data_IF_152701583630
#
_entry.id   IF_152701583630
#
_cell.length_a   1.000
_cell.length_b   1.000
_cell.length_c   1.000
_cell.angle_alpha   90.00
_cell.angle_beta   90.00
_cell.angle_gamma   90.00
#
_symmetry.space_group_name_H-M   'P 1'
#
loop_
_entity.id
_entity.type
_entity.pdbx_description
1 polymer ?
#
# COMPACT_ATOMS: atom_id res chain seq x y z
N UNK A 1 -0.18 11.19 16.16
CA UNK A 1 -1.11 9.39 16.54
C UNK A 1 0.18 8.40 16.82
N UNK A 2 0.52 8.27 17.99
CA UNK A 2 1.40 6.95 18.80
C UNK A 2 1.04 5.59 17.79
N UNK A 3 2.46 5.02 17.03
CA UNK A 3 2.16 3.50 16.40
C UNK A 3 1.71 2.68 16.96
N UNK A 4 1.55 2.68 18.64
CA UNK A 4 0.83 2.17 19.24
C UNK A 4 -0.60 2.12 18.85
N UNK A 5 -1.39 3.28 20.30
CA UNK A 5 -2.79 3.67 19.57
C UNK A 5 -2.95 3.15 18.33
N UNK A 6 -2.36 3.36 17.06
CA UNK A 6 -2.87 3.27 15.72
C UNK A 6 -3.06 1.77 15.66
N UNK A 7 -1.92 0.82 16.56
CA UNK A 7 -2.57 -1.08 16.13
C UNK A 7 -3.64 -1.38 17.23
N UNK A 8 -4.08 -0.69 18.02
CA UNK A 8 -5.14 -0.83 18.84
C UNK A 8 -6.50 -0.13 18.41
N UNK A 9 -6.78 1.03 17.57
CA UNK A 9 -7.49 1.29 16.98
C UNK A 9 -7.96 0.18 15.73
N UNK A 10 -7.01 0.47 15.49
CA UNK A 10 -7.01 -0.72 14.10
C UNK A 10 -7.48 -2.42 14.13
N UNK A 11 -7.37 -2.81 15.78
CA UNK A 11 -7.37 -4.18 15.76
C UNK A 11 -8.97 -4.20 16.07
N UNK A 12 -9.46 -3.10 16.64
CA UNK A 12 -10.61 -2.66 17.25
C UNK A 12 -11.69 -2.24 16.00
N UNK A 13 -11.02 -1.82 15.24
CA UNK A 13 -12.26 -1.27 13.77
C UNK A 13 -11.93 -2.61 12.86
N UNK A 14 -10.92 -3.55 12.95
CA UNK A 14 -10.91 -5.18 12.54
C UNK A 14 -12.21 -6.15 12.99
N UNK A 15 -11.61 -5.90 14.10
CA UNK A 15 -12.73 -7.06 15.05
C UNK A 15 -14.47 -6.95 14.82
N UNK A 16 -14.52 -5.37 15.16
CA UNK A 16 -15.86 -5.41 14.49
C UNK A 16 -16.45 -4.64 13.35
N UNK A 17 -15.49 -5.02 11.90
CA UNK A 17 -15.71 -4.94 10.84
C UNK A 17 -16.20 -3.38 11.04
N UNK A 18 -16.01 -2.30 11.44
CA UNK A 18 -15.89 -1.12 11.06
C UNK A 18 -14.97 -0.52 9.55
N UNK A 19 -15.65 -0.03 8.91
CA UNK A 19 -14.74 0.47 7.63
C UNK A 19 -13.00 0.94 8.01
N UNK A 20 -12.41 1.35 7.22
CA UNK A 20 -11.24 2.03 7.75
C UNK A 20 -10.96 3.28 6.57
N UNK A 21 -11.01 4.67 7.12
CA UNK A 21 -10.78 5.22 5.80
C UNK A 21 -9.10 5.22 5.30
N UNK A 22 -9.01 6.41 4.31
CA UNK A 22 -8.26 6.25 3.18
C UNK A 22 -6.44 6.32 4.41
N UNK A 23 -6.53 7.60 5.07
CA UNK A 23 -5.44 7.80 5.44
C UNK A 23 -5.07 7.03 6.93
N UNK A 24 -6.17 5.93 7.25
CA UNK A 24 -5.67 5.06 8.35
C UNK A 24 -5.13 3.72 7.48
N UNK A 25 -5.68 3.35 5.82
CA UNK A 25 -5.33 2.40 5.41
C UNK A 25 -3.84 2.61 5.16
N UNK A 26 -3.26 3.92 4.30
CA UNK A 26 -1.93 4.45 3.95
C UNK A 26 -1.08 4.44 5.11
N UNK A 27 -1.43 4.81 6.22
CA UNK A 27 -0.77 4.20 8.21
C UNK A 27 -0.38 3.05 8.36
N UNK A 28 -1.37 2.30 8.00
CA UNK A 28 -1.12 0.57 8.53
C UNK A 28 0.06 0.25 7.02
N UNK A 29 -0.30 0.34 5.91
CA UNK A 29 0.50 0.07 4.76
C UNK A 29 2.21 0.19 5.21
N UNK A 30 1.96 2.07 5.81
CA UNK A 30 3.59 2.41 6.30
C UNK A 30 3.94 1.42 7.03
N UNK A 31 2.96 1.06 8.21
CA UNK A 31 3.43 0.17 9.53
C UNK A 31 4.11 -1.32 8.77
N UNK A 32 2.92 -1.86 8.04
CA UNK A 32 3.25 -2.97 7.72
C UNK A 32 4.95 -2.92 7.17
N UNK A 33 5.81 -2.28 6.39
CA UNK A 33 6.70 -2.02 6.03
C UNK A 33 7.62 -2.24 7.11
N UNK A 34 7.66 -1.93 8.02
CA UNK A 34 8.54 -2.03 9.44
C UNK A 34 8.42 -3.16 9.95
N UNK A 35 7.28 -4.06 10.19
CA UNK A 35 6.79 -5.37 10.54
C UNK A 35 7.75 -6.26 10.27
N UNK A 36 7.61 -5.83 8.67
CA UNK A 36 8.13 -6.71 7.58
C UNK A 36 9.93 -7.76 8.58
N UNK A 37 10.49 -6.79 9.04
CA UNK A 37 11.92 -7.06 10.06
C UNK A 37 11.91 -8.12 11.14
N UNK A 38 10.13 -8.10 11.60
CA UNK A 38 9.66 -8.84 12.90
C UNK A 38 9.17 -10.08 12.21
N UNK A 39 9.20 -10.58 10.97
CA UNK A 39 8.30 -11.96 10.37
C UNK A 39 9.64 -12.86 10.67
N UNK A 40 9.29 -13.79 11.48
CA UNK A 40 9.60 -15.51 11.83
C UNK A 40 9.98 -16.01 10.57
N UNK A 41 9.04 -16.39 9.56
CA UNK A 41 8.94 -16.73 7.94
C UNK A 41 9.48 -15.45 7.19
N UNK A 42 10.46 -14.96 6.54
CA UNK A 42 10.49 -14.21 5.87
C UNK A 42 11.62 -14.18 5.14
N UNK A 43 12.08 -14.30 3.73
CA UNK A 43 12.90 -14.17 2.74
C UNK A 43 13.37 -12.54 2.26
N UNK A 44 14.58 -11.96 3.25
CA UNK A 44 15.37 -11.09 3.32
C UNK A 44 15.01 -10.46 2.19
N UNK A 45 15.74 -11.26 1.17
CA UNK A 45 15.78 -10.42 -0.22
C UNK A 45 14.82 -9.81 -0.52
N UNK A 46 13.58 -10.10 -0.43
CA UNK A 46 12.39 -9.78 -0.86
C UNK A 46 11.68 -9.37 -0.17
N UNK A 47 12.35 -8.27 1.38
CA UNK A 47 11.67 -7.27 1.85
C UNK A 47 11.54 -5.64 1.60
N UNK A 48 13.11 -5.43 0.73
CA UNK A 48 12.99 -4.14 -0.54
C UNK A 48 11.52 -4.02 -1.00
N UNK A 49 11.49 -5.20 -2.06
CA UNK A 49 10.68 -5.14 -2.85
C UNK A 49 8.80 -4.84 -2.43
N UNK A 50 8.76 -5.86 -1.19
CA UNK A 50 7.68 -5.87 -0.41
C UNK A 50 7.28 -4.31 0.49
N UNK A 51 8.12 -3.94 0.87
CA UNK A 51 8.44 -2.23 1.22
C UNK A 51 7.53 -1.55 0.17
N UNK A 52 8.14 -1.12 -0.61
CA UNK A 52 7.95 -0.13 -2.32
C UNK A 52 6.42 -0.67 -2.75
N UNK A 53 6.63 -2.35 -2.91
CA UNK A 53 4.56 -2.08 -3.13
C UNK A 53 3.67 -1.77 -1.97
N UNK A 54 4.24 -1.82 -0.68
CA UNK A 54 3.20 -1.18 0.34
C UNK A 54 2.87 -0.15 0.09
N UNK A 55 4.28 0.63 -0.41
CA UNK A 55 4.12 2.27 -0.10
C UNK A 55 3.41 2.78 -1.16
N UNK A 56 3.32 2.09 -2.40
CA UNK A 56 2.68 2.20 -3.69
C UNK A 56 1.18 1.93 -3.26
N UNK A 57 0.54 1.15 -2.91
CA UNK A 57 -0.77 0.56 -2.26
C UNK A 57 -1.53 1.63 -1.14
N UNK A 58 -1.05 1.79 -0.25
CA UNK A 58 -1.09 3.19 0.54
C UNK A 58 -1.25 4.55 -0.08
N UNK A 59 -0.31 4.66 -0.87
CA UNK A 59 -0.75 5.96 -2.17
C UNK A 59 -1.83 6.10 -2.89
N UNK A 60 -1.79 4.74 -3.69
CA UNK A 60 -3.03 4.90 -4.35
C UNK A 60 -4.79 4.79 -3.22
N UNK A 61 -4.68 4.17 -2.36
CA UNK A 61 -5.70 3.83 -1.93
C UNK A 61 -5.91 5.95 -1.25
N UNK A 62 -5.00 6.60 -1.05
CA UNK A 62 -5.34 8.21 -0.55
C UNK A 62 -5.91 8.61 -2.12
N UNK A 63 -5.28 8.67 -2.78
CA UNK A 63 -5.70 8.84 -4.55
C UNK A 63 -7.21 8.48 -5.32
N UNK A 64 -7.73 7.44 -4.38
CA UNK A 64 -9.16 6.73 -4.82
C UNK A 64 -10.09 6.85 -3.66
N UNK A 65 -9.59 6.99 -2.35
CA UNK A 65 -10.55 6.87 -1.18
C UNK A 65 -10.91 8.06 -0.27
N UNK A 66 -10.57 9.02 -1.30
CA UNK A 66 -10.93 10.53 -0.51
C UNK A 66 -11.83 10.88 -0.70
N UNK A 67 -12.52 12.19 -0.10
CA UNK A 67 -14.16 12.56 -0.57
C UNK A 67 -13.86 13.00 -1.81
N UNK A 68 -12.96 13.73 -2.41
CA UNK A 68 -12.47 14.35 -3.70
C UNK A 68 -12.17 13.38 -4.85
N UNK A 69 -12.32 11.89 -4.69
CA UNK A 69 -11.95 10.86 -5.89
C UNK A 69 -12.70 11.06 -6.39
N UNK A 70 -12.71 10.70 -7.54
CA UNK A 70 -14.16 10.62 -9.00
C UNK A 70 -13.61 9.44 -9.68
N UNK A 71 -14.39 8.90 -9.73
CA UNK A 71 -14.71 7.58 -11.00
C UNK A 71 -14.12 8.07 -12.63
N UNK A 72 -14.13 9.60 -12.63
CA UNK A 72 -13.92 10.24 -13.66
C UNK A 72 -12.12 10.94 -13.71
N UNK A 73 -11.70 10.75 -12.45
CA UNK A 73 -10.17 10.82 -12.25
C UNK A 73 -10.01 9.83 -12.40
N UNK A 74 -10.13 8.47 -12.38
CA UNK A 74 -9.99 6.89 -12.35
C UNK A 74 -8.71 6.70 -13.36
N UNK A 75 -8.81 6.85 -15.01
CA UNK A 75 -8.01 6.86 -15.74
C UNK A 75 -6.63 7.70 -15.48
N UNK A 76 -6.55 8.63 -15.33
CA UNK A 76 -5.19 9.24 -14.54
C UNK A 76 -4.47 8.62 -13.80
N UNK A 77 -5.09 8.08 -12.44
CA UNK A 77 -4.89 7.39 -11.36
C UNK A 77 -4.01 6.66 -11.22
N UNK A 78 -5.26 5.57 -12.60
CA UNK A 78 -4.41 4.39 -12.63
C UNK A 78 -3.18 4.40 -13.68
N UNK A 79 -2.83 5.30 -14.43
CA UNK A 79 -2.17 5.44 -15.31
C UNK A 79 -0.87 5.93 -14.37
N UNK A 80 -1.11 6.62 -13.12
CA UNK A 80 -0.21 7.38 -12.64
C UNK A 80 0.22 6.00 -11.38
N UNK A 81 -0.68 5.37 -11.02
CA UNK A 81 -0.21 3.73 -9.91
C UNK A 81 0.69 2.85 -11.00
N UNK A 82 0.35 2.74 -12.36
CA UNK A 82 1.24 1.53 -12.66
C UNK A 82 2.85 2.61 -13.28
N UNK A 83 3.03 4.01 -13.45
CA UNK A 83 3.96 4.46 -13.47
C UNK A 83 4.74 4.37 -12.02
N UNK A 84 3.88 4.39 -10.84
CA UNK A 84 4.55 4.62 -9.33
C UNK A 84 5.12 3.06 -9.50
N UNK A 85 4.66 2.10 -9.61
CA UNK A 85 4.57 0.26 -9.61
C UNK A 85 6.12 0.50 -10.48
N UNK A 86 5.80 0.79 -11.79
CA UNK A 86 6.99 0.57 -12.53
C UNK A 86 8.27 1.10 -11.73
N UNK A 87 8.49 2.47 -11.65
CA UNK A 87 9.78 3.32 -10.40
C UNK A 87 10.02 2.52 -9.48
N UNK A 88 9.04 2.30 -8.29
CA UNK A 88 9.32 1.43 -7.44
C UNK A 88 10.23 -0.17 -7.51
N UNK A 89 9.98 -0.74 -8.87
CA UNK A 89 10.37 -2.36 -9.21
C UNK A 89 11.93 -2.02 -10.06
N UNK A 90 11.76 -0.83 -10.99
CA UNK A 90 12.87 -0.47 -11.35
C UNK A 90 14.34 0.04 -10.74
N UNK A 91 14.28 0.38 -9.54
CA UNK A 91 15.15 0.83 -8.62
C UNK A 91 15.21 -0.53 -7.74
N UNK A 92 14.83 -2.05 -8.08
CA UNK A 92 15.63 -3.18 -7.30
C UNK A 92 16.32 -3.95 -8.59
N UNK A 93 15.87 -3.56 -10.00
CA UNK A 93 16.47 -3.89 -11.12
C UNK A 93 15.30 -4.89 -12.19
N UNK A 94 14.03 -4.36 -11.25
CA UNK A 94 12.63 -5.35 -12.45
C UNK A 94 12.44 -4.14 -13.21
N UNK A 95 11.27 -4.85 -13.97
CA UNK A 95 10.13 -3.98 -14.48
C UNK A 95 8.97 -4.57 -15.16
N UNK A 96 8.22 -3.85 -14.54
CA UNK A 96 6.94 -4.62 -14.33
C UNK A 96 6.16 -4.39 -15.86
N UNK A 97 5.69 -5.44 -16.25
CA UNK A 97 5.42 -5.57 -17.54
C UNK A 97 3.74 -6.24 -17.55
N UNK A 98 2.53 -5.70 -18.35
CA UNK A 98 1.31 -6.02 -18.14
C UNK A 98 1.58 -7.43 -18.44
N UNK A 99 0.60 -8.95 -17.39
CA UNK A 99 0.93 -10.24 -18.00
C UNK A 99 -0.11 -9.99 -19.02
N UNK A 100 0.19 -11.07 -20.28
CA UNK A 100 -0.58 -11.62 -21.13
C UNK A 100 -1.81 -12.40 -20.55
N UNK A 101 -3.02 -11.59 -20.33
CA UNK A 101 -4.32 -12.24 -20.49
C UNK A 101 -4.54 -13.64 -20.98
N UNK A 102 -4.26 -14.78 -21.09
CA UNK A 102 -5.01 -15.78 -21.63
C UNK A 102 -6.30 -15.67 -21.75
#
# INVERSE_FOLDING_TARGET
MDPTDLRAELAEQLANSKAIDAETFNAVCFLLTRALDGLELNVPDAAPLVRRLLRVAGRVVIDTGMPDSSPETWPNTKQMALEWIDEALRALGYEARPGEVS
#
